data_IF_072393274666
#
_entry.id   IF_072393274666
#
_cell.length_a   1.000
_cell.length_b   1.000
_cell.length_c   1.000
_cell.angle_alpha   90.00
_cell.angle_beta   90.00
_cell.angle_gamma   90.00
#
_symmetry.space_group_name_H-M   'P 1'
#
loop_
_entity.id
_entity.type
_entity.pdbx_description
1 polymer ?
#
# COMPACT_ATOMS: atom_id res chain seq x y z
N UNK A 1 -19.94 -8.19 8.63
CA UNK A 1 -19.07 -7.31 9.64
C UNK A 1 -17.73 -8.05 9.58
N UNK A 2 -16.78 -7.64 9.03
CA UNK A 2 -15.39 -8.26 9.30
C UNK A 2 -14.66 -8.60 10.94
N UNK A 3 -15.26 -9.45 11.27
CA UNK A 3 -14.43 -9.68 12.86
C UNK A 3 -12.93 -9.66 13.13
N UNK A 4 -12.04 -8.53 13.19
CA UNK A 4 -10.93 -7.92 13.45
C UNK A 4 -11.02 -8.09 15.32
N UNK A 5 -12.08 -9.01 15.74
CA UNK A 5 -12.86 -9.51 17.02
C UNK A 5 -11.20 -9.83 18.10
N UNK A 6 -11.10 -9.44 18.82
CA UNK A 6 -9.89 -9.66 20.23
C UNK A 6 -10.14 -11.13 20.07
N UNK A 7 -10.75 -12.39 20.38
CA UNK A 7 -10.88 -13.50 19.98
C UNK A 7 -10.38 -14.45 18.48
N UNK A 8 -10.85 -13.83 17.76
CA UNK A 8 -10.84 -14.08 16.25
C UNK A 8 -9.21 -14.06 15.61
N UNK A 9 -8.38 -13.19 16.28
CA UNK A 9 -7.24 -12.71 15.71
C UNK A 9 -6.69 -13.03 16.68
N UNK A 10 -6.72 -13.45 17.98
CA UNK A 10 -6.19 -14.64 19.27
C UNK A 10 -6.29 -16.15 18.50
N UNK A 11 -7.28 -16.63 17.84
CA UNK A 11 -7.02 -17.71 17.67
C UNK A 11 -5.91 -17.97 16.08
N UNK A 12 -6.02 -16.86 15.31
CA UNK A 12 -5.40 -16.92 13.98
C UNK A 12 -3.98 -16.58 14.75
N UNK A 13 -3.38 -15.76 15.81
CA UNK A 13 -2.43 -16.21 16.19
C UNK A 13 -1.42 -17.29 16.91
N UNK A 14 -2.69 -18.39 17.76
CA UNK A 14 -2.41 -19.31 18.24
C UNK A 14 -2.13 -20.62 17.49
N UNK A 15 -3.02 -20.41 16.00
CA UNK A 15 -2.98 -21.40 14.95
C UNK A 15 -1.81 -21.01 13.91
N UNK A 16 -1.43 -20.19 13.77
CA UNK A 16 -0.48 -19.62 12.50
C UNK A 16 0.56 -19.26 12.92
N UNK A 17 0.90 -18.63 14.42
CA UNK A 17 1.95 -17.50 14.69
C UNK A 17 3.01 -18.04 14.45
N UNK A 18 3.92 -19.70 14.98
CA UNK A 18 5.18 -20.13 14.26
C UNK A 18 5.52 -19.91 12.74
N UNK A 19 4.18 -20.19 11.90
CA UNK A 19 4.16 -20.38 10.74
C UNK A 19 4.44 -18.54 10.40
N UNK A 20 3.95 -17.74 10.49
CA UNK A 20 3.84 -15.86 10.50
C UNK A 20 5.30 -15.45 11.24
N UNK A 21 5.79 -15.61 12.17
CA UNK A 21 7.06 -15.66 12.62
C UNK A 21 8.19 -15.74 11.41
N UNK A 22 8.05 -17.14 10.73
CA UNK A 22 9.07 -17.69 10.04
C UNK A 22 9.15 -16.79 8.93
N UNK A 23 8.39 -16.68 8.61
CA UNK A 23 7.61 -15.46 7.06
C UNK A 23 8.30 -14.41 7.00
N UNK A 24 8.18 -13.92 8.24
CA UNK A 24 9.03 -12.24 8.66
C UNK A 24 10.03 -12.57 8.88
N UNK A 25 10.82 -13.70 9.25
CA UNK A 25 12.32 -13.54 9.43
C UNK A 25 13.08 -14.13 8.35
N UNK A 26 12.06 -14.86 6.95
CA UNK A 26 12.99 -15.03 6.10
C UNK A 26 12.65 -13.78 5.11
N UNK A 27 11.69 -12.55 4.91
CA UNK A 27 11.53 -11.52 4.70
C UNK A 27 12.61 -10.43 5.01
N UNK A 28 12.69 -10.59 6.67
CA UNK A 28 13.87 -9.81 6.87
C UNK A 28 15.31 -10.12 6.19
N UNK A 29 15.45 -11.51 6.62
CA UNK A 29 16.88 -11.78 6.30
C UNK A 29 16.98 -11.56 4.51
N UNK A 30 15.92 -11.26 3.31
CA UNK A 30 15.97 -11.21 2.01
C UNK A 30 16.21 -10.16 1.95
N UNK A 31 15.89 -9.30 3.24
CA UNK A 31 16.28 -7.18 3.26
C UNK A 31 17.69 -7.28 3.19
N UNK A 32 17.86 -7.66 4.43
CA UNK A 32 19.45 -7.80 4.61
C UNK A 32 20.41 -8.34 3.28
N UNK A 33 19.69 -9.06 2.93
CA UNK A 33 20.86 -10.03 1.71
C UNK A 33 20.94 -8.75 0.36
N UNK A 34 19.71 -7.98 0.39
CA UNK A 34 19.67 -7.52 -0.88
C UNK A 34 20.39 -5.84 -0.16
N UNK A 35 20.14 -5.43 0.77
CA UNK A 35 21.05 -4.24 1.39
C UNK A 35 22.65 -4.56 1.37
N UNK A 36 23.25 -5.61 1.30
CA UNK A 36 24.46 -6.02 1.28
C UNK A 36 25.34 -6.33 -0.48
N UNK A 37 24.19 -6.30 -1.22
CA UNK A 37 24.75 -6.36 -3.00
C UNK A 37 24.68 -4.91 -3.31
N UNK A 38 24.74 -3.89 -2.64
CA UNK A 38 25.31 -2.80 -2.85
C UNK A 38 24.77 -2.49 -4.54
N UNK A 39 25.22 -2.26 -5.47
CA UNK A 39 24.55 -1.66 -6.67
C UNK A 39 23.42 -2.36 -7.25
N UNK A 40 23.60 -4.02 -7.33
CA UNK A 40 22.95 -4.85 -7.05
C UNK A 40 21.60 -4.99 -6.60
N UNK A 41 21.58 -4.80 -5.41
CA UNK A 41 20.46 -4.59 -4.82
C UNK A 41 19.80 -3.33 -4.78
N UNK A 42 20.21 -2.35 -6.04
CA UNK A 42 19.94 -1.24 -5.94
C UNK A 42 18.94 -1.47 -7.04
N UNK A 43 19.45 -2.23 -8.04
CA UNK A 43 18.99 -2.72 -9.31
C UNK A 43 17.51 -4.02 -9.17
N UNK A 44 17.58 -4.59 -8.19
CA UNK A 44 17.05 -5.82 -7.58
C UNK A 44 15.47 -4.61 -7.02
N UNK A 45 15.34 -3.85 -6.07
CA UNK A 45 14.82 -2.82 -5.42
C UNK A 45 14.38 -2.12 -6.72
N UNK A 46 14.92 -1.45 -7.50
CA UNK A 46 14.04 -0.78 -8.66
C UNK A 46 13.27 -1.42 -9.52
N UNK A 47 13.61 -2.50 -9.95
CA UNK A 47 12.59 -3.51 -10.70
C UNK A 47 11.54 -4.45 -9.59
N UNK A 48 11.90 -4.57 -8.41
CA UNK A 48 10.61 -4.68 -7.74
C UNK A 48 9.70 -3.32 -7.49
N UNK A 49 10.11 -2.50 -7.55
CA UNK A 49 9.16 -1.45 -7.04
C UNK A 49 8.27 -1.29 -8.92
N UNK A 50 9.11 -1.22 -9.86
CA UNK A 50 8.25 -1.65 -11.06
C UNK A 50 7.01 -2.63 -11.29
N UNK A 51 7.55 -4.01 -11.05
CA UNK A 51 6.71 -4.94 -10.70
C UNK A 51 5.88 -4.95 -9.80
N UNK A 52 5.36 -4.35 -8.67
CA UNK A 52 4.73 -4.10 -7.61
C UNK A 52 3.56 -2.85 -8.24
N UNK A 53 3.84 -1.69 -8.76
CA UNK A 53 3.06 -1.13 -9.56
C UNK A 53 2.51 -1.89 -10.53
N UNK A 54 2.91 -2.38 -11.34
CA UNK A 54 2.13 -3.25 -12.36
C UNK A 54 1.39 -4.22 -12.04
N UNK A 55 1.57 -4.90 -10.57
CA UNK A 55 0.70 -5.86 -10.00
C UNK A 55 -0.78 -5.20 -9.80
N UNK A 56 -0.20 -4.27 -8.76
CA UNK A 56 -1.15 -3.16 -8.03
C UNK A 56 -2.16 -2.66 -9.00
N UNK A 57 -2.33 -2.59 -10.40
CA UNK A 57 -2.63 -2.22 -11.52
C UNK A 57 -3.58 -3.22 -11.89
N UNK A 58 -2.84 -4.87 -12.10
CA UNK A 58 -3.87 -6.01 -12.49
C UNK A 58 -4.81 -6.14 -11.23
N UNK A 59 -4.59 -6.16 -10.25
CA UNK A 59 -5.69 -6.73 -9.08
C UNK A 59 -6.65 -5.54 -9.28
N UNK A 60 -6.67 -4.38 -9.93
CA UNK A 60 -7.48 -3.36 -10.20
C UNK A 60 -8.43 -3.75 -11.60
N UNK A 61 -7.63 -4.66 -11.84
CA UNK A 61 -8.12 -5.43 -13.42
C UNK A 61 -7.39 -4.51 -15.01
N UNK A 62 -6.27 -3.48 -14.35
CA UNK A 62 -5.63 -3.34 -15.50
C UNK A 62 -4.51 -3.26 -16.17
N UNK A 63 -4.60 -3.32 -17.24
CA UNK A 63 -2.72 -3.98 -18.20
C UNK A 63 -1.94 -2.79 -18.26
N UNK A 64 -0.81 -3.51 -17.57
CA UNK A 64 0.02 -2.01 -17.56
C UNK A 64 1.68 -2.56 -18.14
N UNK A 65 1.95 -2.80 -19.48
CA UNK A 65 3.18 -2.85 -19.74
C UNK A 65 4.54 -2.39 -19.21
N UNK A 66 5.29 -3.69 -18.76
CA UNK A 66 6.33 -2.97 -17.86
C UNK A 66 7.17 -2.09 -18.57
N UNK A 67 7.53 -2.16 -19.60
CA UNK A 67 8.50 -1.71 -20.68
C UNK A 67 8.10 0.04 -20.77
N UNK A 68 6.62 0.44 -21.11
CA UNK A 68 5.87 1.58 -21.47
C UNK A 68 5.95 2.31 -19.95
N UNK A 69 5.72 1.69 -18.52
CA UNK A 69 6.01 1.90 -17.34
C UNK A 69 7.63 2.38 -16.82
N UNK A 70 8.60 1.81 -17.55
CA UNK A 70 10.00 2.13 -17.60
C UNK A 70 10.22 3.19 -18.31
N UNK A 71 10.01 3.72 -19.52
CA UNK A 71 9.75 4.67 -20.28
C UNK A 71 9.33 5.75 -20.39
N UNK A 72 8.14 6.07 -19.27
CA UNK A 72 8.00 6.98 -18.44
C UNK A 72 8.16 7.29 -17.82
N UNK A 73 8.57 6.21 -16.78
CA UNK A 73 9.88 6.83 -15.40
C UNK A 73 11.23 7.58 -15.91
N UNK A 74 11.25 7.22 -16.85
CA UNK A 74 12.70 7.42 -17.32
C UNK A 74 12.43 8.50 -18.61
N UNK A 75 11.16 9.16 -18.33
CA UNK A 75 10.96 10.46 -19.35
C UNK A 75 10.85 10.49 -20.74
N UNK A 76 11.12 9.01 -21.13
CA UNK A 76 11.67 8.40 -22.71
C UNK A 76 10.10 7.74 -23.49
N UNK A 77 8.89 8.47 -23.23
CA UNK A 77 7.84 7.18 -23.64
C UNK A 77 7.89 7.67 -25.26
N UNK A 78 8.36 6.48 -25.54
CA UNK A 78 7.71 6.38 -27.50
C UNK A 78 6.55 6.14 -27.73
N UNK A 79 5.39 5.71 -26.88
CA UNK A 79 3.87 5.81 -27.25
C UNK A 79 3.39 6.88 -26.48
N UNK A 80 1.89 7.32 -26.44
CA UNK A 80 1.26 8.15 -26.01
C UNK A 80 0.76 7.94 -25.05
N UNK A 81 0.93 8.44 -23.54
CA UNK A 81 0.65 8.08 -22.41
C UNK A 81 -1.12 7.64 -22.23
N UNK A 82 -1.53 6.00 -21.74
CA UNK A 82 -2.76 5.84 -21.54
C UNK A 82 -3.33 6.28 -20.03
N UNK A 83 -3.97 5.89 -19.41
CA UNK A 83 -5.09 6.65 -17.87
C UNK A 83 -4.03 5.24 -17.25
N UNK A 84 -4.22 4.49 -17.57
CA UNK A 84 -3.58 3.38 -16.66
C UNK A 84 -2.57 3.49 -16.67
N UNK A 85 -1.71 3.41 -17.24
CA UNK A 85 -0.42 3.68 -17.40
C UNK A 85 0.14 5.33 -16.20
N UNK A 86 -0.74 6.26 -16.60
CA UNK A 86 -0.52 7.01 -15.66
C UNK A 86 -0.82 7.00 -14.00
N UNK A 87 -2.06 5.96 -13.87
CA UNK A 87 -1.77 5.32 -12.58
C UNK A 87 -0.69 4.35 -12.54
N UNK A 88 -0.30 3.64 -13.02
CA UNK A 88 0.90 2.51 -12.66
C UNK A 88 2.44 3.64 -12.30
N UNK A 89 2.28 4.92 -12.91
CA UNK A 89 3.42 5.81 -12.79
C UNK A 89 3.08 6.40 -10.92
N UNK A 90 1.90 6.75 -11.22
CA UNK A 90 1.38 7.17 -9.23
C UNK A 90 1.82 6.48 -8.64
N UNK A 91 1.49 4.83 -8.84
CA UNK A 91 1.79 3.77 -7.84
C UNK A 91 3.37 3.32 -7.45
N UNK A 92 3.89 3.97 -8.63
CA UNK A 92 5.27 3.45 -8.52
C UNK A 92 5.69 4.85 -7.54
N UNK A 93 6.00 6.10 -8.10
CA UNK A 93 6.29 6.79 -7.24
C UNK A 93 5.84 6.74 -6.19
N UNK A 94 4.20 6.74 -5.33
CA UNK A 94 4.37 6.38 -3.80
C UNK A 94 4.90 5.38 -3.38
N UNK A 95 4.88 4.16 -3.94
CA UNK A 95 6.66 3.47 -3.34
C UNK A 95 7.60 3.59 -3.24
N UNK A 96 8.12 5.12 -4.06
CA UNK A 96 9.59 5.07 -3.90
C UNK A 96 9.45 6.36 -2.93
N UNK A 97 8.56 6.83 -2.77
CA UNK A 97 8.73 7.87 -1.70
C UNK A 97 8.12 7.38 -0.25
N UNK A 98 7.63 6.15 -0.01
CA UNK A 98 7.12 5.61 1.07
C UNK A 98 8.49 4.71 1.11
N UNK A 99 9.33 4.34 0.84
CA UNK A 99 10.56 3.74 0.61
C UNK A 99 11.80 4.94 1.38
N UNK A 100 11.52 6.23 0.99
CA UNK A 100 12.37 7.35 1.08
C UNK A 100 12.19 7.68 2.35
N UNK A 101 11.50 7.45 2.94
CA UNK A 101 10.42 7.96 4.24
C UNK A 101 10.95 6.88 5.69
N UNK A 102 10.56 7.45 6.63
CA UNK A 102 10.41 6.12 7.76
C UNK A 102 9.00 5.66 7.88
N UNK A 103 8.86 4.03 8.44
CA UNK A 103 7.85 4.08 8.34
C UNK A 103 6.67 4.36 8.57
N UNK A 104 6.56 5.54 9.84
CA UNK A 104 5.77 6.25 10.42
C UNK A 104 4.86 7.38 9.18
N UNK A 105 5.65 7.77 8.09
CA UNK A 105 5.24 8.79 7.26
C UNK A 105 4.20 8.46 6.78
N UNK A 106 3.87 7.36 6.36
CA UNK A 106 3.14 6.06 5.45
C UNK A 106 1.40 6.18 6.11
N UNK A 107 1.49 7.06 7.24
CA UNK A 107 0.60 7.40 7.67
C UNK A 107 -0.26 8.90 8.27
N UNK A 108 0.68 9.55 7.79
CA UNK A 108 0.67 11.04 7.79
C UNK A 108 -0.45 11.30 6.88
N UNK A 109 -0.91 12.80 6.94
CA UNK A 109 -1.72 13.10 5.73
C UNK A 109 -1.29 13.25 4.53
N UNK A 110 0.21 13.60 4.84
CA UNK A 110 1.22 14.10 3.80
C UNK A 110 1.62 13.37 2.71
N UNK A 111 1.68 11.83 3.50
CA UNK A 111 1.71 10.41 2.18
C UNK A 111 0.38 10.19 2.00
N UNK A 112 -0.49 10.12 2.67
CA UNK A 112 -2.19 9.56 2.49
C UNK A 112 -2.79 10.40 0.98
N UNK A 113 -2.20 11.98 1.03
CA UNK A 113 -3.04 12.91 0.25
C UNK A 113 -1.74 13.41 -0.92
N UNK A 114 -0.56 12.76 -0.70
CA UNK A 114 0.16 13.36 -1.48
C UNK A 114 0.08 13.30 -2.91
N UNK A 115 0.19 14.31 -3.81
CA UNK A 115 0.39 14.60 -5.43
C UNK A 115 -1.62 14.31 -5.42
N UNK A 116 -2.71 14.58 -4.77
CA UNK A 116 -3.88 14.90 -5.15
C UNK A 116 -4.16 16.33 -4.92
N UNK A 117 -4.96 16.56 -6.62
CA UNK A 117 -5.23 17.94 -6.44
C UNK A 117 -6.79 17.99 -5.31
N UNK A 118 -6.08 18.87 -4.69
CA UNK A 118 -7.54 19.34 -4.25
C UNK A 118 -8.34 20.11 -4.84
N UNK A 119 -9.58 19.80 -5.36
CA UNK A 119 -10.34 19.75 -6.15
C UNK A 119 -10.95 19.95 -4.37
N UNK A 120 -11.86 20.76 -4.58
CA UNK A 120 -13.72 20.41 -3.59
C UNK A 120 -14.38 19.62 -4.16
N UNK A 121 -13.94 18.22 -4.02
CA UNK A 121 -14.51 16.91 -4.52
C UNK A 121 -15.95 16.96 -4.12
N UNK A 122 -16.04 17.68 -3.11
CA UNK A 122 -17.49 17.36 -2.14
C UNK A 122 -18.78 17.85 -2.63
N UNK A 123 -18.49 19.33 -3.40
CA UNK A 123 -18.98 19.93 -3.84
C UNK A 123 -19.77 19.32 -4.86
N UNK A 124 -19.24 18.29 -5.70
CA UNK A 124 -19.21 17.57 -7.07
C UNK A 124 -20.21 15.88 -6.61
N UNK A 125 -19.28 15.28 -6.19
CA UNK A 125 -20.14 14.17 -5.03
C UNK A 125 -21.15 14.38 -4.47
N UNK A 126 -21.28 15.79 -3.64
CA UNK A 126 -22.61 15.64 -2.93
C UNK A 126 -23.61 15.98 -3.84
N UNK A 127 -23.64 16.89 -5.16
CA UNK A 127 -24.37 16.45 -5.81
C UNK A 127 -24.50 16.12 -7.20
N UNK A 128 -24.29 14.44 -7.04
CA UNK A 128 -24.21 13.43 -7.55
C UNK A 128 -25.38 12.33 -7.19
N UNK A 129 -25.41 12.83 -5.58
CA UNK A 129 -26.21 11.92 -4.67
C UNK A 129 -25.61 11.19 -3.66
N UNK A 130 -24.42 10.98 -3.73
CA UNK A 130 -23.57 9.67 -3.05
C UNK A 130 -22.88 10.91 -1.76
N UNK A 131 -24.19 10.73 -1.10
CA UNK A 131 -23.73 11.99 0.12
C UNK A 131 -23.68 11.14 1.50
N UNK A 132 -23.33 10.11 1.44
CA UNK A 132 -22.47 8.85 2.47
C UNK A 132 -20.83 8.75 2.22
N UNK A 133 -20.58 9.18 1.04
CA UNK A 133 -18.90 8.75 1.51
C UNK A 133 -18.13 9.89 1.77
N UNK A 134 -18.16 9.69 3.25
CA UNK A 134 -16.85 10.86 3.91
C UNK A 134 -15.37 10.15 3.68
N UNK A 135 -14.19 10.94 3.18
CA UNK A 135 -13.41 10.62 3.29
C UNK A 135 -12.77 10.58 4.62
N UNK A 136 -12.56 11.51 5.31
CA UNK A 136 -12.17 11.48 6.89
C UNK A 136 -13.00 10.88 7.24
N UNK A 137 -13.72 10.67 7.87
CA UNK A 137 -14.55 9.92 8.76
C UNK A 137 -14.15 8.13 8.45
N UNK A 138 -13.54 8.15 7.15
CA UNK A 138 -13.20 6.77 6.89
C UNK A 138 -11.55 6.40 7.41
N UNK A 139 -10.98 7.41 6.86
CA UNK A 139 -9.58 7.38 7.35
C UNK A 139 -9.45 7.65 8.61
N UNK A 140 -10.28 8.27 9.55
CA UNK A 140 -10.47 8.04 10.98
C UNK A 140 -10.55 6.88 11.72
N UNK A 141 -11.90 5.80 10.90
CA UNK A 141 -12.37 5.08 11.56
C UNK A 141 -11.23 3.69 11.11
N UNK A 142 -10.79 3.78 9.78
CA UNK A 142 -9.52 3.10 9.46
C UNK A 142 -8.18 3.05 10.93
N UNK A 143 -7.84 4.14 11.50
CA UNK A 143 -6.91 4.92 11.70
C UNK A 143 -7.04 4.01 13.06
N UNK A 144 -8.68 4.62 13.69
CA UNK A 144 -9.24 3.74 15.25
C UNK A 144 -9.30 1.77 15.28
N UNK A 145 -9.22 1.64 14.19
CA UNK A 145 -9.28 0.53 14.21
C UNK A 145 -8.06 -0.57 14.01
N UNK A 146 -7.08 0.25 13.56
CA UNK A 146 -6.05 -0.37 13.41
C UNK A 146 -5.34 0.07 15.40
N UNK A 147 -5.20 1.57 16.12
CA UNK A 147 -4.83 1.42 16.76
C UNK A 147 -5.53 0.36 18.10
N UNK A 148 -7.00 -0.25 17.79
CA UNK A 148 -7.73 -0.78 18.70
C UNK A 148 -7.34 -2.35 18.50
N UNK A 149 -5.55 -2.82 17.64
CA UNK A 149 -5.81 -3.66 17.20
C UNK A 149 -4.54 -4.63 18.04
N UNK A 150 -5.09 -5.56 19.43
CA UNK A 150 -3.77 -5.99 19.79
C UNK A 150 -2.31 -6.47 19.60
N UNK A 151 -1.67 -6.78 20.47
CA UNK A 151 -0.03 -7.09 19.87
C UNK A 151 -0.25 -8.52 18.78
N UNK A 152 0.25 -8.53 17.33
CA UNK A 152 0.13 -9.50 16.57
C UNK A 152 1.24 -9.59 16.05
N UNK A 153 1.70 -10.95 15.41
CA UNK A 153 3.12 -11.28 15.04
C UNK A 153 2.56 -10.37 13.30
N UNK A 154 3.94 -9.66 13.19
CA UNK A 154 4.13 -8.21 11.97
C UNK A 154 3.55 -8.99 10.78
N UNK A 155 3.61 -10.16 10.02
CA UNK A 155 2.91 -10.77 9.17
C UNK A 155 1.24 -10.37 9.04
N UNK A 156 0.67 -10.56 10.54
CA UNK A 156 -0.48 -10.90 10.23
C UNK A 156 -1.17 -9.46 10.66
N UNK A 157 -0.40 -8.54 11.29
CA UNK A 157 -0.71 -7.12 11.33
C UNK A 157 -0.92 -6.76 9.95
N UNK A 158 -0.02 -7.06 8.95
CA UNK A 158 0.23 -6.16 7.96
C UNK A 158 -0.87 -6.95 6.72
N UNK A 159 -1.77 -8.40 7.02
CA UNK A 159 -2.46 -8.67 6.62
C UNK A 159 -3.66 -7.96 6.86
N UNK A 160 -3.85 -7.60 7.86
CA UNK A 160 -5.03 -6.72 8.77
C UNK A 160 -5.33 -5.64 8.28
N UNK A 161 -4.05 -4.91 7.99
CA UNK A 161 -3.70 -3.70 7.36
C UNK A 161 -4.29 -3.48 5.89
N UNK A 162 -3.76 -4.72 5.35
CA UNK A 162 -4.18 -4.64 3.70
C UNK A 162 -5.63 -4.71 3.54
N UNK A 163 -6.07 -5.67 4.68
CA UNK A 163 -7.91 -6.25 4.28
C UNK A 163 -8.17 -4.76 4.66
N UNK A 164 -7.99 -4.48 5.99
CA UNK A 164 -9.06 -3.12 6.72
C UNK A 164 -9.17 -1.89 5.53
N UNK A 165 -8.08 -1.75 4.67
CA UNK A 165 -8.13 -0.64 3.43
C UNK A 165 -8.67 -1.28 2.88
N UNK A 166 -8.89 -2.30 1.96
CA UNK A 166 -9.91 -2.95 1.04
C UNK A 166 -11.50 -2.99 1.54
N UNK A 167 -11.81 -2.85 3.02
CA UNK A 167 -12.97 -3.22 3.51
C UNK A 167 -13.43 -1.95 3.71
N UNK A 168 -12.54 -0.77 3.96
CA UNK A 168 -13.22 0.45 4.48
C UNK A 168 -12.77 1.64 3.60
N UNK A 169 -12.43 0.94 2.80
CA UNK A 169 -11.54 2.21 1.71
C UNK A 169 -11.46 3.48 1.91
N UNK A 170 -10.38 3.84 2.45
CA UNK A 170 -10.46 5.00 3.49
C UNK A 170 -9.89 6.04 2.20
N UNK A 171 -9.83 5.68 1.08
CA UNK A 171 -9.44 6.94 0.05
C UNK A 171 -10.53 6.33 -1.19
N UNK A 172 -10.97 7.23 -1.99
CA UNK A 172 -11.79 6.64 -3.33
C UNK A 172 -10.50 6.60 -4.70
N UNK A 173 -10.76 4.99 -4.58
CA UNK A 173 -10.03 4.74 -6.03
C UNK A 173 -8.26 4.64 -5.63
N UNK A 174 -8.92 4.45 -3.64
CA UNK A 174 -6.74 4.32 -3.19
C UNK A 174 -7.13 2.76 -2.95
N UNK A 175 -7.69 2.13 -3.51
CA UNK A 175 -7.05 0.45 -2.76
C UNK A 175 -5.75 -0.20 -3.16
N UNK A 176 -5.04 0.43 -4.33
CA UNK A 176 -4.13 0.04 -4.47
C UNK A 176 -2.54 0.59 -3.12
N UNK A 177 -3.56 1.35 -2.34
CA UNK A 177 -2.46 2.15 -1.65
C UNK A 177 -2.42 1.22 -0.47
N UNK A 178 -2.99 0.09 0.01
CA UNK A 178 -3.14 -0.87 0.70
C UNK A 178 -1.94 -1.64 0.48
N UNK A 179 -1.52 -2.11 -0.35
CA UNK A 179 0.34 -2.62 -0.34
C UNK A 179 1.37 -1.61 0.16
N UNK A 180 1.50 -0.30 0.14
CA UNK A 180 2.29 0.40 0.63
C UNK A 180 2.20 0.18 2.80
N UNK A 181 0.75 0.57 2.69
CA UNK A 181 0.28 0.24 3.91
C UNK A 181 1.35 -1.00 5.23
N UNK A 182 0.77 -1.94 4.74
CA UNK A 182 0.49 -3.09 4.69
C UNK A 182 2.68 -3.45 4.54
N UNK A 183 2.83 -2.58 3.82
CA UNK A 183 4.55 -2.63 3.75
C UNK A 183 5.61 -1.46 4.79
N UNK A 184 4.72 -0.54 4.76
CA UNK A 184 5.01 0.77 6.09
C UNK A 184 4.97 -0.62 7.34
N UNK A 185 3.84 -0.97 7.91
CA UNK A 185 3.30 -1.96 9.04
C UNK A 185 4.89 -3.05 9.00
N UNK A 186 5.02 -3.60 7.98
CA UNK A 186 6.49 -4.83 7.90
C UNK A 186 7.57 -4.14 8.26
N UNK A 187 8.11 -3.08 7.83
CA UNK A 187 9.43 -1.92 7.84
C UNK A 187 9.52 -1.49 9.47
N UNK A 188 8.11 -1.45 9.97
CA UNK A 188 7.86 -0.69 11.32
C UNK A 188 8.31 -1.61 12.21
N UNK A 189 8.22 -3.10 12.11
CA UNK A 189 8.77 -4.42 12.94
C UNK A 189 10.26 -4.88 12.90
N UNK A 190 10.92 -4.44 11.84
CA UNK A 190 11.96 -4.61 11.67
C UNK A 190 12.79 -5.50 10.81
#
# INVERSE_FOLDING_TARGET
>A
MFEYSKPALQRATTSLGQALERAAFEVVRLDEQVARLGRVGEGYRARSDFQEACALRAIAGELVPIDDLVLIDAGSPIRLSTIELTRARIALQARRSAAAHPPAWAWSDDALFEGRIKLPRDELLRALGDAEWDEDERVDRWRDLLAGLPALPIVLRAAVVWDAWLQIEPLHAGAWRSAIMAAAVMRAGG
#
